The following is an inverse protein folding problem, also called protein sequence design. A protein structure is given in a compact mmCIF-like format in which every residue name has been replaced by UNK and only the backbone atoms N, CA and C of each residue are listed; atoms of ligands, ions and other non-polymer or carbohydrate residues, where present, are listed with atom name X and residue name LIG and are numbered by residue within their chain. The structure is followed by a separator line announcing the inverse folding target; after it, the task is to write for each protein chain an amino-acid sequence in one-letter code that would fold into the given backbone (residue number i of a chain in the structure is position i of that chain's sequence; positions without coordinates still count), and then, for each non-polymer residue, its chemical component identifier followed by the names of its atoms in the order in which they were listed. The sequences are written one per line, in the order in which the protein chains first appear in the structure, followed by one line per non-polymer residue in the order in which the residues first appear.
data_IF_687800386742
#
_entry.id   IF_687800386742
#
_cell.length_a   1.000
_cell.length_b   1.000
_cell.length_c   1.000
_cell.angle_alpha   90.00
_cell.angle_beta   90.00
_cell.angle_gamma   90.00
#
_symmetry.space_group_name_H-M   'P 1'
#
loop_
_entity.id
_entity.type
_entity.pdbx_description
1 polymer ?
#
# COMPACT_ATOMS: atom_id res chain seq x y z
N UNK A 1 -10.05 -2.55 -9.69
CA UNK A 1 -10.18 -2.16 -10.63
C UNK A 1 -11.38 -1.43 -10.12
N UNK A 2 -11.81 -0.32 -11.36
CA UNK A 2 -12.58 0.81 -11.54
C UNK A 2 -13.83 0.38 -11.90
N UNK A 3 -13.91 -1.05 -12.67
CA UNK A 3 -14.95 -1.22 -13.02
C UNK A 3 -15.87 -2.29 -11.85
N UNK A 4 -15.04 -2.68 -10.93
CA UNK A 4 -15.35 -3.88 -9.82
C UNK A 4 -15.38 -5.34 -10.37
N UNK A 5 -14.49 -5.23 -11.66
CA UNK A 5 -14.00 -6.82 -12.36
C UNK A 5 -12.92 -7.74 -11.51
N UNK A 6 -12.01 -6.87 -10.82
CA UNK A 6 -10.86 -7.06 -9.85
C UNK A 6 -11.07 -6.29 -8.63
N UNK A 7 -11.32 -7.12 -7.67
CA UNK A 7 -11.11 -6.52 -6.06
C UNK A 7 -10.19 -7.17 -5.59
N UNK A 8 -9.66 -6.60 -4.17
CA UNK A 8 -8.64 -6.80 -3.24
C UNK A 8 -9.55 -6.71 -2.12
N UNK A 9 -8.87 -7.70 -1.27
CA UNK A 9 -9.35 -7.67 0.31
C UNK A 9 -8.17 -7.99 1.27
N UNK A 10 -7.83 -7.15 2.20
CA UNK A 10 -6.98 -7.80 3.32
C UNK A 10 -7.40 -8.25 4.22
N UNK A 11 -6.68 -9.10 4.86
CA UNK A 11 -6.68 -9.85 5.94
C UNK A 11 -5.72 -9.46 7.06
N UNK A 12 -5.55 -8.55 7.08
CA UNK A 12 -4.22 -8.10 8.02
C UNK A 12 -4.13 -8.70 9.26
N UNK A 13 -4.78 -9.32 10.11
CA UNK A 13 -4.10 -10.17 11.24
C UNK A 13 -4.74 -11.67 10.81
N UNK A 14 -4.22 -11.81 9.35
CA UNK A 14 -4.02 -13.37 8.94
C UNK A 14 -2.71 -13.66 9.44
N UNK A 15 -2.58 -15.23 10.13
CA UNK A 15 -1.49 -15.53 10.95
C UNK A 15 -0.94 -16.78 10.23
N UNK A 16 -1.22 -17.39 8.78
CA UNK A 16 -0.60 -18.11 8.12
C UNK A 16 0.87 -18.52 7.57
N UNK A 17 1.43 -16.71 7.81
CA UNK A 17 2.87 -16.75 7.24
C UNK A 17 3.62 -16.45 8.48
N UNK A 18 2.80 -16.28 9.55
CA UNK A 18 3.51 -15.58 11.16
C UNK A 18 2.98 -15.06 11.59
N UNK A 19 2.80 -14.38 12.91
CA UNK A 19 1.89 -13.66 14.02
C UNK A 19 1.30 -12.25 12.92
N UNK A 20 0.26 -12.32 12.54
CA UNK A 20 -0.39 -11.25 12.31
C UNK A 20 0.14 -11.23 11.10
N UNK A 21 0.89 -11.34 10.13
CA UNK A 21 1.76 -11.26 9.38
C UNK A 21 0.73 -11.11 7.68
N UNK A 22 -0.20 -10.90 8.25
CA UNK A 22 -1.07 -10.38 7.00
C UNK A 22 -1.00 -10.97 6.06
N UNK A 23 -2.67 -10.71 4.80
CA UNK A 23 -2.78 -11.55 3.27
C UNK A 23 -3.47 -10.18 3.12
N UNK A 24 -3.07 -10.42 1.50
CA UNK A 24 -4.63 -9.68 0.64
C UNK A 24 -4.67 -11.43 -0.48
N UNK A 25 -6.14 -11.11 -0.33
CA UNK A 25 -6.83 -11.93 -1.83
C UNK A 25 -7.22 -10.85 -2.61
N UNK A 26 -6.74 -11.37 -4.15
CA UNK A 26 -7.33 -10.58 -5.16
C UNK A 26 -8.25 -11.89 -5.83
N UNK A 27 -9.61 -11.37 -6.18
CA UNK A 27 -10.80 -11.87 -6.62
C UNK A 27 -10.78 -10.88 -8.29
N UNK A 28 -11.36 -12.29 -9.10
CA UNK A 28 -11.71 -11.33 -10.57
C UNK A 28 -13.64 -12.25 -10.67
N UNK A 29 -14.47 -10.88 -11.38
CA UNK A 29 -15.60 -11.49 -11.40
C UNK A 29 -15.68 -12.08 -12.69
N UNK A 30 -16.47 -13.19 -13.13
CA UNK A 30 -16.23 -14.42 -13.90
C UNK A 30 -17.31 -14.02 -14.57
N UNK A 31 -18.68 -13.48 -14.36
CA UNK A 31 -19.89 -12.49 -14.39
C UNK A 31 -20.97 -13.72 -14.00
N UNK A 32 -20.92 -14.16 -12.85
CA UNK A 32 -21.70 -15.22 -12.19
C UNK A 32 -21.36 -15.13 -10.80
N UNK A 33 -19.62 -15.47 -10.18
CA UNK A 33 -19.87 -14.46 -8.87
C UNK A 33 -17.80 -14.88 -9.19
N UNK A 34 -17.04 -14.19 -7.65
CA UNK A 34 -15.59 -13.90 -7.78
C UNK A 34 -15.01 -14.86 -7.35
N UNK A 35 -14.16 -15.01 -7.92
CA UNK A 35 -13.20 -16.34 -7.78
C UNK A 35 -11.74 -15.91 -7.83
N UNK A 36 -10.98 -16.30 -7.04
CA UNK A 36 -8.99 -16.10 -6.92
C UNK A 36 -8.73 -15.58 -8.47
N UNK A 37 -8.17 -14.72 -8.67
CA UNK A 37 -7.97 -13.98 -9.73
C UNK A 37 -6.09 -14.96 -9.88
N UNK A 38 -5.61 -15.07 -8.71
CA UNK A 38 -4.30 -15.40 -8.53
C UNK A 38 -4.41 -16.19 -7.32
N UNK A 39 -3.18 -16.49 -7.10
CA UNK A 39 -2.80 -16.61 -5.60
C UNK A 39 -2.59 -15.67 -4.42
N UNK A 40 -2.81 -15.58 -3.27
CA UNK A 40 -3.07 -15.17 -2.39
C UNK A 40 -1.75 -14.24 -2.08
N UNK A 41 -1.58 -13.53 -1.62
CA UNK A 41 -0.33 -12.62 -1.48
C UNK A 41 -0.16 -12.76 -0.10
N UNK A 42 0.91 -13.10 0.73
CA UNK A 42 1.22 -12.93 2.14
C UNK A 42 1.88 -11.87 2.28
N UNK A 43 2.28 -11.48 4.15
CA UNK A 43 2.89 -10.46 3.93
C UNK A 43 4.29 -11.26 4.57
N UNK A 44 5.44 -10.93 4.22
CA UNK A 44 6.56 -11.44 4.31
C UNK A 44 7.51 -11.38 5.97
N UNK A 45 7.94 -12.12 6.58
CA UNK A 45 8.76 -12.00 7.73
C UNK A 45 7.83 -11.58 8.81
N UNK A 46 8.30 -10.36 9.61
CA UNK A 46 7.69 -9.40 10.75
C UNK A 46 7.17 -8.65 10.44
N UNK A 47 6.26 -8.40 9.32
CA UNK A 47 5.42 -7.45 8.66
C UNK A 47 4.12 -7.90 9.40
N UNK A 48 3.54 -6.74 10.61
CA UNK A 48 2.05 -7.06 10.97
C UNK A 48 1.35 -6.05 10.21
N UNK A 49 -0.07 -6.61 9.93
CA UNK A 49 -0.91 -5.61 9.50
C UNK A 49 -0.83 -5.54 7.78
N UNK A 50 -0.12 -6.50 7.33
CA UNK A 50 -0.13 -6.61 5.86
C UNK A 50 -1.58 -6.56 4.78
N UNK A 51 -1.72 -6.00 3.93
CA UNK A 51 -3.00 -5.72 3.61
C UNK A 51 -4.32 -4.87 4.72
N UNK A 52 -4.14 -4.10 5.34
CA UNK A 52 -4.57 -2.80 6.34
C UNK A 52 -4.62 -2.19 4.75
N UNK A 53 -4.03 -1.58 4.24
CA UNK A 53 -4.64 -0.71 2.86
C UNK A 53 -4.38 -1.62 1.53
N UNK A 54 -5.45 -1.17 0.77
CA UNK A 54 -4.79 -1.89 -0.40
C UNK A 54 -5.85 -0.44 -1.61
N UNK A 55 -5.10 -0.19 -2.92
CA UNK A 55 -5.33 0.38 -3.85
C UNK A 55 -4.99 -0.43 -5.28
N UNK A 56 -5.58 -0.16 -6.01
CA UNK A 56 -5.59 -0.68 -7.72
C UNK A 56 -5.66 0.23 -8.80
N UNK A 57 -4.84 0.10 -9.38
CA UNK A 57 -4.93 1.18 -10.90
C UNK A 57 -6.23 0.30 -12.10
N UNK A 58 -6.73 1.22 -12.28
CA UNK A 58 -8.29 1.44 -13.22
C UNK A 58 -8.23 -0.03 -13.42
N UNK A 59 -7.61 -0.94 -14.08
CA UNK A 59 -7.50 -2.19 -15.16
C UNK A 59 -7.61 -3.52 -14.06
N UNK A 60 -6.76 -2.73 -12.68
CA UNK A 60 -6.69 -3.88 -11.49
C UNK A 60 -5.61 -4.63 -11.89
N UNK A 61 -4.18 -4.05 -13.04
CA UNK A 61 -3.13 -4.64 -13.27
C UNK A 61 -2.34 -4.57 -12.09
N UNK A 62 -2.27 -3.24 -11.29
CA UNK A 62 -1.74 -2.77 -10.27
C UNK A 62 -1.56 -2.49 -9.21
N UNK A 63 -1.15 -3.26 -7.83
CA UNK A 63 -1.92 -3.05 -7.03
C UNK A 63 -0.72 -2.61 -5.59
N UNK A 64 -1.01 -1.29 -5.07
CA UNK A 64 -0.44 -1.16 -3.70
C UNK A 64 -0.90 -1.57 -2.74
N UNK A 65 -0.14 -1.93 -1.72
CA UNK A 65 -0.87 -3.01 -0.38
C UNK A 65 -0.10 -2.38 1.29
N UNK A 66 -0.35 -1.30 1.71
CA UNK A 66 0.38 -1.23 2.96
C UNK A 66 0.32 -2.01 4.59
N UNK A 67 1.50 -2.00 4.99
CA UNK A 67 1.77 -3.02 6.22
C UNK A 67 2.00 -1.73 7.19
N UNK A 68 1.52 -1.12 7.87
CA UNK A 68 1.41 -0.02 8.74
C UNK A 68 2.57 -0.41 9.97
N UNK A 69 2.51 -1.50 10.32
CA UNK A 69 3.52 -2.12 11.31
C UNK A 69 4.26 -3.84 10.92
N UNK A 70 5.64 -3.26 11.88
CA UNK A 70 6.53 -4.17 11.22
C UNK A 70 6.84 -4.72 12.39
N UNK A 71 6.48 -5.69 13.09
CA UNK A 71 7.30 -6.33 14.35
C UNK A 71 8.60 -5.86 14.39
N UNK A 72 9.51 -5.73 15.54
CA UNK A 72 10.72 -4.98 16.21
C UNK A 72 10.98 -3.49 16.23
N UNK A 73 12.48 -3.14 16.25
CA UNK A 73 12.19 -1.54 16.87
C UNK A 73 11.75 -0.59 15.84
N UNK A 74 11.43 -1.07 14.89
CA UNK A 74 10.38 0.35 13.60
C UNK A 74 9.39 0.24 13.74
N UNK A 75 8.22 0.13 13.99
CA UNK A 75 7.03 0.08 13.39
C UNK A 75 6.98 1.29 12.59
N UNK A 76 7.70 1.44 11.11
CA UNK A 76 8.20 2.24 10.65
C UNK A 76 6.69 2.21 9.57
N UNK A 77 6.47 1.19 9.04
CA UNK A 77 5.65 1.33 8.34
C UNK A 77 6.33 0.83 7.14
N UNK A 78 5.44 0.20 5.87
CA UNK A 78 6.05 0.12 4.61
C UNK A 78 4.73 -0.38 3.47
N UNK A 79 5.16 0.24 2.58
CA UNK A 79 4.11 -0.50 0.98
C UNK A 79 4.85 -1.21 0.34
N UNK A 80 4.15 -2.39 -0.33
CA UNK A 80 4.71 -2.94 -1.12
C UNK A 80 3.97 -2.98 -2.93
N UNK A 81 4.43 -2.65 -3.39
CA UNK A 81 3.67 -2.41 -5.58
C UNK A 81 3.72 -3.52 -5.96
N UNK A 82 2.79 -4.16 -6.56
CA UNK A 82 2.64 -5.60 -7.01
C UNK A 82 1.98 -5.59 -8.92
N UNK A 83 2.53 -6.44 -9.56
CA UNK A 83 2.00 -6.09 -11.07
C UNK A 83 1.83 -7.54 -11.07
N UNK A 84 0.29 -7.92 -11.85
CA UNK A 84 0.20 -8.28 -12.40
C UNK A 84 0.57 -9.50 -14.01
N UNK A 85 1.35 -10.65 -13.67
CA UNK A 85 1.81 -10.92 -14.90
C UNK A 85 1.28 -11.85 -15.46
N UNK A 86 0.00 -11.73 -15.67
CA UNK A 86 -0.84 -12.71 -16.18
C UNK A 86 -0.90 -14.08 -15.16
N UNK A 87 -0.66 -14.31 -14.10
CA UNK A 87 -0.73 -15.56 -13.64
C UNK A 87 -0.57 -15.28 -12.30
N UNK A 88 0.55 -14.38 -11.43
CA UNK A 88 0.14 -13.79 -10.07
C UNK A 88 0.63 -12.71 -10.01
N UNK A 89 0.33 -11.60 -8.77
CA UNK A 89 1.03 -10.30 -8.59
C UNK A 89 2.30 -10.76 -8.16
N UNK A 90 3.25 -9.89 -8.74
CA UNK A 90 4.71 -9.88 -8.75
C UNK A 90 4.89 -8.68 -8.14
N UNK A 91 6.18 -8.75 -7.14
CA UNK A 91 6.60 -7.62 -6.26
C UNK A 91 7.00 -6.42 -7.45
N UNK A 92 6.46 -5.36 -8.09
CA UNK A 92 7.28 -4.11 -8.87
C UNK A 92 8.49 -3.10 -8.11
N UNK A 93 9.03 -2.83 -8.43
CA UNK A 93 10.27 -2.49 -7.81
C UNK A 93 10.05 -2.73 -5.74
N UNK A 94 11.24 -1.97 -5.59
CA UNK A 94 11.60 -2.42 -4.32
C UNK A 94 10.63 -1.64 -2.97
N UNK A 95 10.57 -1.97 -1.70
CA UNK A 95 9.74 -1.75 -0.60
C UNK A 95 10.04 -0.16 -0.25
N UNK A 96 8.68 -0.15 -0.37
CA UNK A 96 8.51 1.55 0.09
C UNK A 96 8.36 1.67 1.45
N UNK A 97 9.25 2.28 2.05
CA UNK A 97 9.68 2.06 3.85
C UNK A 97 9.79 3.41 4.02
N UNK A 98 8.69 3.78 5.21
CA UNK A 98 8.62 4.47 6.38
C UNK A 98 10.01 5.24 6.75
N UNK A 99 10.29 6.37 7.25
CA UNK A 99 11.70 6.76 7.85
C UNK A 99 12.23 6.81 9.09
N UNK A 100 10.80 7.11 9.92
CA UNK A 100 11.18 7.27 11.56
C UNK A 100 10.07 6.29 12.34
N UNK A 101 10.59 5.95 13.48
CA UNK A 101 10.04 4.55 14.27
C UNK A 101 8.52 5.23 14.69
N UNK A 102 7.76 4.47 14.63
CA UNK A 102 6.60 5.22 15.11
C UNK A 102 5.57 6.11 13.42
N UNK A 103 6.22 5.90 13.00
CA UNK A 103 5.52 6.93 11.34
C UNK A 103 4.24 5.80 10.80
N UNK A 104 4.17 4.75 10.79
CA UNK A 104 2.79 3.78 10.57
C UNK A 104 2.26 4.02 9.17
N UNK A 105 3.89 4.55 8.84
CA UNK A 105 3.64 4.54 6.98
C UNK A 105 2.89 3.28 6.14
N UNK A 106 2.21 3.40 5.15
CA UNK A 106 1.46 2.43 4.75
C UNK A 106 -0.07 2.55 5.32
N UNK A 107 -0.51 3.75 6.33
CA UNK A 107 -2.03 3.03 6.75
C UNK A 107 -2.94 3.69 5.66
N UNK A 108 -2.54 4.44 5.06
CA UNK A 108 -3.84 4.61 3.61
C UNK A 108 -3.14 4.88 2.50
N UNK A 109 -3.19 3.92 1.38
CA UNK A 109 -2.58 3.95 -0.49
C UNK A 109 -3.73 4.78 -1.03
N UNK A 110 -2.80 5.67 -2.12
CA UNK A 110 -3.78 5.77 -3.39
C UNK A 110 -2.87 5.46 -4.64
N UNK A 111 -3.37 4.86 -5.37
CA UNK A 111 -2.94 4.21 -6.39
C UNK A 111 -3.29 5.13 -7.66
N UNK A 112 -2.47 5.82 -8.78
CA UNK A 112 -3.18 6.41 -9.93
C UNK A 112 -3.95 5.29 -10.79
N UNK A 113 -4.29 5.55 -11.58
CA UNK A 113 -4.93 4.85 -12.57
C UNK A 113 -4.51 4.01 -13.59
N UNK A 114 -3.11 4.76 -14.03
CA UNK A 114 -2.06 4.02 -14.87
C UNK A 114 -1.39 2.85 -13.50
N UNK A 115 -1.33 2.96 -12.61
CA UNK A 115 -0.52 2.48 -11.46
C UNK A 115 1.30 3.23 -11.42
N UNK A 116 1.36 4.11 -11.79
CA UNK A 116 2.73 4.98 -11.68
C UNK A 116 2.79 5.62 -11.22
N UNK A 117 1.90 6.53 -10.21
CA UNK A 117 2.00 6.94 -8.98
C UNK A 117 1.03 6.77 -7.92
N UNK A 118 1.93 6.61 -6.70
CA UNK A 118 1.07 6.03 -5.41
C UNK A 118 1.65 7.01 -4.22
N UNK A 119 0.46 7.89 -3.37
CA UNK A 119 0.68 8.33 -2.28
C UNK A 119 0.35 7.32 -1.44
N UNK A 120 0.92 7.87 -0.24
CA UNK A 120 0.99 7.09 1.01
C UNK A 120 0.91 7.55 2.51
N UNK A 121 -0.44 7.56 3.37
CA UNK A 121 0.15 8.21 4.30
C UNK A 121 0.34 7.83 5.28
N UNK A 122 1.34 8.33 6.17
CA UNK A 122 1.07 7.86 7.79
C UNK A 122 0.64 8.72 8.62
N UNK A 123 0.36 8.25 10.07
CA UNK A 123 -0.69 9.13 10.96
C UNK A 123 0.26 9.21 12.08
N UNK A 124 1.62 9.15 11.76
CA UNK A 124 2.43 9.10 12.84
C UNK A 124 2.31 8.30 13.88
N UNK A 125 3.12 8.65 15.49
CA UNK A 125 2.61 8.06 16.78
C UNK A 125 2.27 9.01 18.08
N UNK A 126 1.45 10.40 17.55
CA UNK A 126 0.58 11.20 18.28
C UNK A 126 1.87 12.27 18.84
N UNK A 127 2.90 11.73 18.64
CA UNK A 127 3.70 12.98 19.03
C UNK A 127 4.51 14.09 17.55
N UNK A 128 4.07 13.40 16.50
CA UNK A 128 4.26 13.83 15.14
C UNK A 128 2.93 14.14 14.11
N UNK A 129 2.90 14.99 13.89
CA UNK A 129 2.07 14.95 12.52
C UNK A 129 1.85 13.70 11.83
N UNK A 130 0.78 13.73 11.05
CA UNK A 130 0.87 12.83 9.87
C UNK A 130 1.41 13.23 8.40
N UNK A 131 1.59 12.97 7.78
CA UNK A 131 2.11 12.97 6.56
C UNK A 131 2.01 12.67 5.24
N UNK A 132 1.79 12.83 4.23
CA UNK A 132 1.85 12.07 3.11
C UNK A 132 2.99 12.35 1.94
N UNK A 133 3.09 11.20 1.40
CA UNK A 133 4.52 10.78 0.61
C UNK A 133 4.40 10.46 -0.94
N UNK A 134 4.49 11.14 -1.90
CA UNK A 134 4.03 10.42 -3.57
C UNK A 134 5.52 10.10 -4.00
N UNK A 135 5.33 9.11 -4.35
CA UNK A 135 6.25 8.45 -5.15
C UNK A 135 5.81 8.00 -6.58
N UNK A 136 6.39 8.07 -7.92
CA UNK A 136 6.36 7.92 -9.13
C UNK A 136 7.47 6.78 -9.35
N UNK A 137 6.67 5.89 -10.56
CA UNK A 137 7.91 4.45 -11.10
C UNK A 137 8.64 5.01 -11.74
N UNK A 138 9.85 4.75 -11.61
CA UNK A 138 11.07 5.33 -12.82
C UNK A 138 11.31 4.36 -13.88
N UNK A 139 10.68 3.53 -14.11
CA UNK A 139 10.53 1.94 -14.33
C UNK A 139 11.82 0.90 -13.75
N UNK A 140 11.91 1.15 -13.11
CA UNK A 140 12.78 0.01 -11.78
C UNK A 140 12.02 -0.05 -10.60
N UNK A 141 12.08 1.69 -9.67
CA UNK A 141 11.42 1.75 -8.19
C UNK A 141 10.30 2.51 -8.27
N UNK A 142 9.73 2.99 -7.68
CA UNK A 142 8.83 3.53 -7.39
C UNK A 142 9.59 5.00 -6.44
N UNK A 143 10.22 6.15 -6.95
CA UNK A 143 11.27 7.15 -6.06
C UNK A 143 10.13 8.41 -5.89
N UNK A 144 10.71 9.22 -4.52
CA UNK A 144 10.06 10.03 -4.35
C UNK A 144 9.55 11.33 -4.82
N UNK A 145 8.39 11.89 -5.48
CA UNK A 145 8.71 12.94 -6.35
C UNK A 145 8.95 14.44 -5.71
N UNK A 146 8.63 14.41 -4.35
CA UNK A 146 8.90 15.48 -4.04
C UNK A 146 9.16 15.75 -2.26
N UNK A 147 8.99 16.45 -1.64
CA UNK A 147 9.12 16.54 -0.20
C UNK A 147 7.97 16.75 0.62
N UNK A 148 8.29 16.22 1.66
CA UNK A 148 6.73 15.86 2.39
C UNK A 148 5.56 16.54 2.25
N UNK A 149 4.24 16.10 1.86
CA UNK A 149 2.87 17.00 1.93
C UNK A 149 2.48 16.92 3.39
N UNK A 150 3.03 17.93 3.86
CA UNK A 150 2.37 17.61 5.73
C UNK A 150 0.92 18.75 5.95
N UNK A 151 0.77 18.18 6.86
CA UNK A 151 -0.90 19.06 7.26
C UNK A 151 0.17 19.88 7.89
N UNK A 152 -0.01 21.18 7.55
CA UNK A 152 0.19 22.26 8.15
C UNK A 152 -0.90 22.58 8.70
N UNK A 153 -0.95 22.13 10.19
CA UNK A 153 -1.65 22.75 11.16
C UNK A 153 -1.07 24.58 11.70
N UNK A 154 -1.40 25.21 11.03
CA UNK A 154 -0.74 27.15 10.93
C UNK A 154 -2.07 26.97 10.47
N UNK A 155 -3.04 27.97 11.26
CA UNK A 155 -4.14 28.76 10.56
C UNK A 155 -4.30 29.50 9.70
N UNK A 156 -3.23 29.75 9.22
CA UNK A 156 -2.70 30.38 8.06
C UNK A 156 -3.00 29.72 5.92
N UNK A 157 -4.12 29.54 6.22
CA UNK A 157 -4.57 28.41 4.92
C UNK A 157 -3.83 29.69 3.74
N UNK A 158 -2.80 28.56 2.29
CA UNK A 158 -3.16 28.46 1.22
C UNK A 158 -2.24 27.45 0.83
N UNK A 159 -3.04 26.39 -0.01
CA UNK A 159 -2.50 25.35 -1.15
C UNK A 159 -2.44 26.79 -2.09
N UNK A 160 -1.36 26.53 -2.52
CA UNK A 160 -1.36 27.45 -4.19
C UNK A 160 -1.13 26.51 -5.19
N UNK A 161 -2.02 26.11 -5.56
CA UNK A 161 -1.86 25.28 -7.17
C UNK A 161 -1.72 25.88 -8.35
#
# INVERSE_FOLDING_TARGET
SSDGAVVAIGAPKNDGNGFEAGRVYVLEYNGTEYHLRAQFIDGEGATICFGMSVSFSSDGSVLAVGAPSSSGAGLIGRVQVFEYNGTKYVQRGENINGESVGDLFGTTVSLSSDGEVVAIGANGNGTTSGHVRVYEYDGDNYVQRAEDIDEECSADGFFNL
#
